data_IF_114521682036
#
_entry.id   IF_114521682036
#
_cell.length_a   1.000
_cell.length_b   1.000
_cell.length_c   1.000
_cell.angle_alpha   90.00
_cell.angle_beta   90.00
_cell.angle_gamma   90.00
#
_symmetry.space_group_name_H-M   'P 1'
#
loop_
_entity.id
_entity.type
_entity.pdbx_description
1 polymer ?
#
# COMPACT_ATOMS: atom_id res chain seq x y z
N UNK A 1 22.83 6.56 -22.84
CA UNK A 1 20.98 5.79 -22.69
C UNK A 1 20.23 6.65 -22.75
N UNK A 2 19.13 6.31 -23.03
CA UNK A 2 17.88 7.17 -23.59
C UNK A 2 17.11 6.89 -22.36
N UNK A 3 16.97 8.29 -21.31
CA UNK A 3 15.96 7.81 -20.28
C UNK A 3 15.00 7.62 -20.27
N UNK A 4 14.63 6.64 -19.61
CA UNK A 4 13.07 6.15 -19.83
C UNK A 4 12.55 7.13 -19.00
N UNK A 5 11.26 7.35 -19.41
CA UNK A 5 10.18 8.03 -18.77
C UNK A 5 9.72 7.74 -17.49
N UNK A 6 10.60 6.47 -16.63
CA UNK A 6 10.61 6.01 -15.38
C UNK A 6 11.13 6.72 -14.46
N UNK A 7 10.61 6.85 -13.44
CA UNK A 7 10.90 7.53 -11.84
C UNK A 7 11.62 6.67 -11.35
N UNK A 8 11.59 5.11 -11.17
CA UNK A 8 12.60 4.22 -10.60
C UNK A 8 12.43 3.23 -11.89
N UNK A 9 13.56 2.25 -12.23
CA UNK A 9 14.22 1.73 -13.19
C UNK A 9 15.08 0.91 -12.50
N UNK A 10 14.78 -0.66 -12.33
CA UNK A 10 15.76 -1.65 -11.84
C UNK A 10 15.30 -2.79 -12.92
N UNK A 11 16.62 -3.16 -12.70
CA UNK A 11 17.04 -4.50 -13.81
C UNK A 11 17.65 -5.35 -13.15
N UNK A 12 17.27 -6.67 -12.93
CA UNK A 12 18.00 -7.97 -12.70
C UNK A 12 18.59 -7.38 -11.10
N UNK A 13 18.00 -6.51 -10.13
CA UNK A 13 18.40 -6.00 -8.81
C UNK A 13 18.53 -7.13 -8.28
N UNK A 14 19.66 -7.75 -7.47
CA UNK A 14 19.82 -8.51 -6.62
C UNK A 14 20.74 -8.09 -5.43
N UNK A 15 19.76 -8.74 -3.72
CA UNK A 15 20.66 -8.27 -3.04
C UNK A 15 20.73 -9.38 -1.91
N UNK A 16 21.71 -10.07 -1.40
CA UNK A 16 22.01 -11.03 -0.55
C UNK A 16 22.83 -10.30 0.86
N UNK A 17 22.26 -11.01 2.37
CA UNK A 17 23.19 -11.13 3.23
C UNK A 17 23.31 -12.74 4.05
N UNK A 18 24.82 -12.55 3.56
CA UNK A 18 25.29 -13.87 4.30
C UNK A 18 24.47 -15.01 3.27
N UNK A 19 23.68 -16.41 3.65
CA UNK A 19 23.39 -16.98 2.98
C UNK A 19 22.21 -16.75 2.40
N UNK A 20 21.35 -15.50 2.61
CA UNK A 20 20.00 -14.95 2.48
C UNK A 20 20.02 -14.21 1.34
N UNK A 21 19.20 -14.59 0.32
CA UNK A 21 18.67 -13.69 -0.98
C UNK A 21 17.25 -12.43 -0.12
N UNK A 22 17.84 -11.85 -0.12
CA UNK A 22 16.25 -10.59 0.19
C UNK A 22 15.36 -10.11 -0.61
N UNK A 23 16.77 -10.00 -1.62
CA UNK A 23 15.82 -9.41 -3.40
C UNK A 23 16.44 -10.67 -4.25
N UNK A 24 15.50 -11.04 -5.82
CA UNK A 24 16.47 -11.60 -6.32
C UNK A 24 15.72 -11.01 -7.56
N UNK A 25 16.73 -10.77 -8.46
CA UNK A 25 16.43 -10.81 -10.11
C UNK A 25 15.17 -9.64 -10.28
N UNK A 26 15.11 -8.89 -9.47
CA UNK A 26 13.78 -7.73 -9.42
C UNK A 26 14.12 -6.67 -10.35
N UNK A 27 13.16 -7.05 -11.43
CA UNK A 27 12.46 -6.14 -12.47
C UNK A 27 11.87 -5.05 -11.63
N UNK A 28 11.87 -3.94 -12.37
CA UNK A 28 10.41 -3.04 -11.93
C UNK A 28 10.81 -1.84 -12.57
N UNK A 29 9.38 -1.21 -13.00
CA UNK A 29 9.64 -0.22 -13.80
C UNK A 29 8.78 1.03 -13.42
N UNK A 30 8.89 1.80 -12.70
CA UNK A 30 7.88 2.97 -12.14
C UNK A 30 7.57 4.18 -13.09
N UNK A 31 6.25 4.39 -13.89
CA UNK A 31 6.58 5.66 -14.41
C UNK A 31 6.12 7.09 -13.63
N UNK A 32 6.79 8.42 -14.33
CA UNK A 32 7.14 9.14 -13.59
C UNK A 32 4.96 9.48 -13.47
N UNK A 33 4.77 10.23 -12.56
CA UNK A 33 3.21 10.65 -11.90
C UNK A 33 2.25 9.77 -11.40
N UNK A 34 3.07 8.24 -11.53
CA UNK A 34 2.33 7.16 -11.17
C UNK A 34 2.35 7.12 -9.37
N UNK A 35 1.22 6.72 -9.13
CA UNK A 35 0.84 6.00 -7.49
C UNK A 35 1.41 4.55 -7.25
N UNK A 36 2.19 3.95 -7.13
CA UNK A 36 2.54 2.29 -6.90
C UNK A 36 2.50 1.81 -5.87
N UNK A 37 1.72 0.41 -4.74
CA UNK A 37 1.91 0.09 -4.17
C UNK A 37 2.77 -1.05 -4.23
N UNK A 38 3.81 -1.04 -3.17
CA UNK A 38 4.60 -1.79 -3.00
C UNK A 38 4.53 -3.19 -2.09
N UNK A 39 4.05 -4.20 -2.18
CA UNK A 39 3.08 -4.99 -0.76
C UNK A 39 3.60 -6.17 -0.66
N UNK A 40 3.71 -6.92 0.25
CA UNK A 40 3.76 -8.02 0.80
C UNK A 40 4.10 -8.62 2.64
N UNK A 41 4.74 -9.76 2.45
CA UNK A 41 4.39 -9.48 4.10
C UNK A 41 6.14 -8.95 4.61
N UNK A 42 6.20 -9.48 5.97
CA UNK A 42 7.27 -8.81 6.44
C UNK A 42 8.64 -9.79 6.29
N UNK A 43 9.72 -9.11 5.89
CA UNK A 43 10.61 -9.85 5.45
C UNK A 43 10.68 -10.27 4.16
N UNK A 44 9.35 -9.96 3.23
CA UNK A 44 9.52 -10.14 1.74
C UNK A 44 10.73 -9.44 0.84
N UNK A 45 11.45 -8.82 1.22
CA UNK A 45 12.48 -7.59 0.39
C UNK A 45 12.31 -6.06 0.34
N UNK A 46 10.87 -5.38 0.89
CA UNK A 46 9.91 -4.29 0.50
C UNK A 46 11.54 -3.28 0.97
N UNK A 47 11.36 -3.24 2.23
CA UNK A 47 13.01 -2.31 2.60
C UNK A 47 14.21 -2.90 2.54
N UNK A 48 14.35 -3.81 1.86
CA UNK A 48 15.94 -4.02 1.05
C UNK A 48 15.78 -3.22 -0.19
N UNK A 49 14.54 -3.41 -0.80
CA UNK A 49 14.23 -3.05 -2.48
C UNK A 49 14.56 -1.08 -2.27
N UNK A 50 13.31 -0.47 -1.37
CA UNK A 50 13.40 0.63 -0.65
C UNK A 50 14.61 1.16 -0.68
N UNK A 51 15.86 1.01 0.48
CA UNK A 51 16.93 0.98 0.57
C UNK A 51 17.86 1.26 -0.14
N UNK A 52 18.11 0.45 -1.24
CA UNK A 52 18.34 0.72 -2.69
C UNK A 52 18.06 1.62 -3.35
N UNK A 53 17.28 1.74 -3.44
CA UNK A 53 17.03 2.85 -4.14
C UNK A 53 16.64 4.30 -3.93
N UNK A 54 16.98 4.01 -2.24
CA UNK A 54 17.34 5.35 -1.82
C UNK A 54 18.83 5.08 -1.34
N UNK A 55 19.56 4.64 -2.21
CA UNK A 55 21.36 4.44 -2.43
C UNK A 55 21.68 4.24 -0.58
N UNK A 56 21.12 3.77 0.37
CA UNK A 56 21.08 3.51 1.51
C UNK A 56 22.38 1.80 1.41
N UNK A 57 21.82 1.19 0.65
CA UNK A 57 21.78 -0.19 0.51
C UNK A 57 22.57 0.36 -1.32
N UNK A 58 23.68 -0.71 -1.34
CA UNK A 58 23.58 -1.27 -2.72
C UNK A 58 23.33 -2.59 -3.24
N UNK A 59 23.12 -2.62 -4.37
CA UNK A 59 22.88 -4.09 -5.06
C UNK A 59 23.74 -4.67 -5.33
N UNK A 60 24.05 -6.08 -5.77
CA UNK A 60 25.38 -6.89 -5.73
C UNK A 60 24.87 -7.34 -6.90
N UNK A 61 24.43 -7.21 -8.11
CA UNK A 61 23.96 -7.03 -9.34
C UNK A 61 22.87 -6.49 -9.58
N UNK A 62 22.97 -6.37 -10.95
CA UNK A 62 21.70 -5.68 -11.45
C UNK A 62 21.89 -3.96 -11.64
N UNK A 63 20.89 -3.43 -12.36
CA UNK A 63 21.66 -2.03 -12.44
C UNK A 63 19.97 -1.01 -12.23
N UNK A 64 20.35 0.18 -11.43
CA UNK A 64 19.17 0.76 -10.43
C UNK A 64 19.34 2.18 -11.35
N UNK A 65 18.20 2.91 -11.58
CA UNK A 65 18.32 4.63 -11.69
C UNK A 65 17.02 4.95 -11.08
N UNK A 66 17.14 5.95 -10.72
CA UNK A 66 16.21 7.00 -9.69
C UNK A 66 16.37 8.26 -10.51
N UNK A 67 15.17 8.95 -10.93
CA UNK A 67 14.63 10.11 -11.51
C UNK A 67 15.99 10.40 -12.92
N UNK A 68 16.04 9.31 -13.19
CA UNK A 68 17.24 9.29 -14.35
C UNK A 68 18.90 9.03 -14.11
N UNK A 69 18.78 9.14 -13.11
CA UNK A 69 20.02 9.29 -11.84
C UNK A 69 20.48 7.19 -11.93
N UNK A 70 22.27 6.93 -11.59
CA UNK A 70 22.43 5.77 -11.11
C UNK A 70 21.95 6.21 -9.76
N UNK A 71 22.03 6.77 -9.42
CA UNK A 71 22.28 6.99 -7.65
C UNK A 71 20.94 7.86 -6.99
N UNK A 72 20.04 7.94 -6.27
CA UNK A 72 19.10 8.58 -5.44
C UNK A 72 20.06 10.21 -4.92
N UNK A 73 21.14 9.87 -4.61
CA UNK A 73 22.11 10.92 -4.03
C UNK A 73 22.11 12.58 -4.95
N UNK A 74 22.16 11.89 -6.07
CA UNK A 74 22.45 12.98 -7.32
C UNK A 74 20.85 13.72 -7.76
N UNK A 75 19.69 13.01 -7.36
CA UNK A 75 18.34 13.64 -7.20
C UNK A 75 17.62 13.94 -5.40
N UNK A 76 18.62 13.77 -4.95
CA UNK A 76 17.80 14.20 -3.66
C UNK A 76 17.54 15.32 -2.82
N UNK A 77 17.54 16.02 -3.82
CA UNK A 77 16.73 17.69 -3.50
C UNK A 77 15.11 17.25 -4.39
N UNK A 78 15.25 16.30 -5.29
CA UNK A 78 14.01 16.01 -5.51
C UNK A 78 12.98 14.76 -5.11
N UNK A 79 13.54 14.06 -4.19
CA UNK A 79 13.23 12.95 -3.38
C UNK A 79 12.72 13.31 -1.95
N UNK A 80 11.66 12.82 -1.73
CA UNK A 80 10.80 12.78 -0.43
C UNK A 80 10.93 10.88 0.20
N UNK A 81 11.48 11.32 1.41
CA UNK A 81 11.35 9.79 1.61
C UNK A 81 11.12 9.36 3.44
N UNK A 82 10.17 8.62 3.90
CA UNK A 82 9.41 8.43 4.88
C UNK A 82 9.73 6.76 4.92
N UNK A 83 10.97 6.51 6.18
CA UNK A 83 11.47 5.54 6.52
C UNK A 83 10.07 4.67 7.42
N UNK A 84 10.37 3.97 7.37
CA UNK A 84 9.64 2.40 8.80
C UNK A 84 9.79 3.38 9.70
N UNK A 85 11.04 3.12 9.87
CA UNK A 85 12.36 3.62 11.28
C UNK A 85 12.24 4.97 11.74
N UNK A 86 11.90 5.54 13.01
CA UNK A 86 11.60 6.88 13.49
C UNK A 86 12.81 7.35 13.88
N UNK A 87 13.48 7.80 12.27
CA UNK A 87 14.44 8.81 12.76
C UNK A 87 14.66 10.26 12.93
N UNK A 88 13.83 10.90 13.88
CA UNK A 88 13.84 12.41 14.11
C UNK A 88 14.92 12.77 15.21
N UNK A 89 15.43 14.08 15.32
CA UNK A 89 16.21 14.60 16.29
C UNK A 89 15.20 14.95 17.44
N UNK A 90 15.50 14.14 18.69
CA UNK A 90 14.01 14.15 19.58
C UNK A 90 14.16 15.02 20.04
N UNK A 91 15.25 15.84 20.57
CA UNK A 91 15.64 17.09 21.53
C UNK A 91 15.29 17.73 20.62
N UNK A 92 15.08 18.48 19.34
CA UNK A 92 14.63 19.15 18.02
C UNK A 92 13.16 19.83 18.80
N UNK A 93 12.67 21.07 18.79
CA UNK A 93 11.79 21.36 18.16
C UNK A 93 10.85 21.23 17.20
N UNK A 94 9.54 21.11 17.12
CA UNK A 94 8.85 20.10 15.52
C UNK A 94 9.38 21.35 14.31
N UNK A 95 9.08 22.30 14.84
CA UNK A 95 9.62 23.58 13.63
C UNK A 95 11.05 23.84 13.37
N UNK A 96 11.98 23.49 14.36
CA UNK A 96 13.38 23.69 14.28
C UNK A 96 13.39 22.40 13.08
N UNK A 97 13.03 21.42 13.45
CA UNK A 97 13.34 19.93 12.57
C UNK A 97 12.84 20.28 11.38
N UNK A 98 11.56 20.83 11.24
CA UNK A 98 11.09 20.66 9.78
C UNK A 98 11.98 21.74 8.82
N UNK A 99 12.26 23.07 9.69
CA UNK A 99 13.00 23.92 8.92
C UNK A 99 14.32 23.07 9.10
N UNK A 100 15.16 22.85 9.96
CA UNK A 100 16.28 21.89 9.48
C UNK A 100 16.17 21.02 7.67
N UNK A 101 15.51 20.07 7.47
CA UNK A 101 15.03 19.12 7.04
C UNK A 101 14.57 20.17 5.24
N UNK A 102 13.94 21.16 5.63
CA UNK A 102 13.03 21.98 4.58
C UNK A 102 14.90 23.23 4.07
N UNK A 103 16.04 23.15 5.25
CA UNK A 103 16.70 23.73 4.36
C UNK A 103 17.87 22.81 3.88
N UNK A 104 18.24 21.64 4.33
CA UNK A 104 18.82 20.64 3.71
C UNK A 104 18.43 20.31 2.46
N UNK A 105 17.06 20.00 2.06
CA UNK A 105 16.54 20.12 0.87
C UNK A 105 16.39 21.22 -0.36
N UNK A 106 17.24 22.46 0.27
CA UNK A 106 17.59 23.68 -0.88
C UNK A 106 16.47 24.83 -0.54
N UNK A 107 15.54 24.35 0.17
CA UNK A 107 14.40 25.48 0.24
C UNK A 107 14.89 26.83 0.87
N UNK A 108 14.36 27.93 0.28
CA UNK A 108 14.75 29.28 0.41
C UNK A 108 14.11 29.37 2.27
N UNK A 109 14.57 30.41 2.70
CA UNK A 109 13.84 30.43 4.40
C UNK A 109 12.41 31.40 4.04
N UNK A 110 12.46 32.57 3.09
CA UNK A 110 11.14 33.21 2.82
C UNK A 110 10.01 32.23 2.54
N UNK A 111 8.90 32.18 3.72
CA UNK A 111 8.25 31.67 3.54
C UNK A 111 7.98 30.46 4.59
N UNK A 112 8.75 29.64 4.61
CA UNK A 112 9.05 28.89 5.26
C UNK A 112 8.43 28.53 6.40
N UNK A 113 8.29 29.04 7.35
CA UNK A 113 7.50 29.16 8.35
C UNK A 113 5.51 29.21 8.28
N UNK A 114 5.67 29.75 7.52
CA UNK A 114 4.00 29.71 7.34
C UNK A 114 3.49 27.97 6.41
N UNK A 115 4.45 27.77 5.80
CA UNK A 115 4.18 26.44 4.88
C UNK A 115 4.57 25.83 5.95
N UNK A 116 5.47 25.63 6.57
CA UNK A 116 5.82 24.29 8.30
C UNK A 116 4.25 24.40 8.77
N UNK A 117 3.59 25.79 9.03
CA UNK A 117 2.45 25.46 9.93
C UNK A 117 1.31 24.68 9.73
N UNK A 118 0.84 25.57 7.44
CA UNK A 118 0.19 24.55 6.77
C UNK A 118 0.11 23.20 6.88
N UNK A 119 1.42 22.28 7.11
CA UNK A 119 1.53 21.61 6.49
C UNK A 119 0.98 20.44 8.05
N UNK A 120 1.81 20.98 8.52
CA UNK A 120 1.46 20.33 10.55
C UNK A 120 -0.24 20.53 10.41
N UNK A 121 -0.69 21.71 10.09
CA UNK A 121 -2.09 21.77 10.54
C UNK A 121 -3.10 20.84 9.54
N UNK A 122 -2.46 20.22 8.33
CA UNK A 122 -3.32 19.81 7.10
C UNK A 122 -3.37 18.16 7.95
N UNK A 123 -1.98 17.52 8.57
CA UNK A 123 -1.58 16.45 9.27
C UNK A 123 -2.57 16.10 10.11
N UNK A 124 -3.66 17.48 11.42
CA UNK A 124 -4.17 17.17 12.52
C UNK A 124 -3.22 17.81 13.66
N UNK A 125 -1.96 18.81 13.14
CA UNK A 125 -1.07 18.28 14.54
C UNK A 125 -0.84 20.31 14.55
N UNK A 126 -1.93 21.18 14.26
CA UNK A 126 -2.15 22.64 14.68
C UNK A 126 -1.18 23.04 15.92
N UNK A 127 0.01 23.87 15.83
CA UNK A 127 -0.13 24.32 17.43
C UNK A 127 1.04 23.27 17.75
N UNK A 128 1.62 22.46 17.36
CA UNK A 128 3.21 21.57 17.60
C UNK A 128 4.15 22.27 17.91
N UNK A 129 4.43 22.71 16.48
CA UNK A 129 6.08 23.48 16.28
C UNK A 129 6.64 24.09 17.41
N UNK A 130 6.34 24.35 18.23
CA UNK A 130 7.10 25.01 19.34
C UNK A 130 7.30 23.38 20.49
N UNK A 131 6.77 22.64 20.77
CA UNK A 131 6.73 21.10 21.40
C UNK A 131 8.14 20.28 20.72
N UNK A 132 9.03 19.85 21.63
CA UNK A 132 10.09 19.24 21.07
C UNK A 132 9.73 17.53 20.12
N UNK A 133 10.14 17.25 19.68
CA UNK A 133 10.06 16.00 18.80
C UNK A 133 9.49 14.52 20.02
N UNK A 134 10.59 14.49 21.30
CA UNK A 134 10.19 13.61 22.09
C UNK A 134 9.13 13.78 22.76
N UNK A 135 8.26 15.12 22.90
CA UNK A 135 6.90 14.86 23.34
C UNK A 135 5.76 14.39 22.64
N UNK A 136 6.39 14.28 21.75
CA UNK A 136 4.89 13.93 20.86
C UNK A 136 5.19 12.18 20.45
N UNK A 137 3.24 11.95 20.67
CA UNK A 137 3.00 10.17 20.58
C UNK A 137 3.85 9.73 19.19
N UNK A 138 3.63 8.23 19.37
CA UNK A 138 4.24 7.61 18.29
C UNK A 138 3.38 8.21 16.67
N UNK A 139 2.26 8.26 16.74
CA UNK A 139 1.54 8.72 15.84
C UNK A 139 1.69 9.91 15.13
N UNK A 140 1.53 10.93 16.21
CA UNK A 140 1.90 12.28 15.80
C UNK A 140 3.14 12.48 15.52
N UNK A 141 4.53 11.76 16.08
CA UNK A 141 6.04 11.76 15.28
C UNK A 141 5.63 11.40 13.84
N UNK A 142 5.27 9.88 13.28
CA UNK A 142 4.96 9.71 12.34
C UNK A 142 3.96 10.74 10.95
N UNK A 143 2.85 11.03 11.53
CA UNK A 143 2.46 12.53 11.03
C UNK A 143 3.83 13.65 10.57
N UNK A 144 4.45 14.36 11.47
CA UNK A 144 5.85 15.24 11.63
C UNK A 144 6.78 14.81 10.35
N UNK A 145 7.04 13.02 10.40
CA UNK A 145 7.88 12.32 9.43
C UNK A 145 8.02 12.67 7.99
N UNK A 146 6.48 12.45 7.87
CA UNK A 146 5.41 12.29 6.72
C UNK A 146 5.75 13.76 6.38
N UNK A 147 5.59 15.16 7.50
CA UNK A 147 5.55 16.61 6.57
C UNK A 147 7.01 16.74 6.17
N UNK A 148 7.79 16.39 7.19
CA UNK A 148 8.98 16.34 6.56
C UNK A 148 9.62 16.14 4.84
N UNK A 149 8.90 14.59 4.67
CA UNK A 149 9.08 14.02 3.33
C UNK A 149 8.67 15.10 1.81
N UNK A 150 7.22 15.73 2.63
CA UNK A 150 6.81 16.41 1.31
C UNK A 150 6.57 17.81 1.49
N UNK A 151 8.05 18.73 2.25
CA UNK A 151 8.18 19.82 2.80
C UNK A 151 8.49 20.64 1.72
N UNK A 152 9.43 20.10 0.60
CA UNK A 152 10.32 20.27 -0.31
C UNK A 152 9.61 20.17 -1.40
N UNK A 153 8.16 19.87 -1.83
CA UNK A 153 7.47 19.22 -2.99
C UNK A 153 8.63 18.45 -3.97
N UNK A 154 8.61 17.23 -3.82
CA UNK A 154 9.22 16.10 -3.88
C UNK A 154 8.63 15.76 -5.59
N UNK A 155 9.37 15.28 -6.67
CA UNK A 155 9.06 14.71 -7.59
C UNK A 155 8.82 13.22 -7.67
N UNK A 156 9.32 12.42 -6.48
CA UNK A 156 9.44 11.01 -6.02
C UNK A 156 9.26 11.41 -4.23
N UNK A 157 8.21 10.74 -4.18
CA UNK A 157 7.53 10.60 -3.09
C UNK A 157 7.81 8.79 -2.46
N UNK A 158 9.04 8.26 -1.31
CA UNK A 158 8.67 7.15 -0.92
C UNK A 158 8.37 6.69 0.43
N UNK A 159 7.27 6.09 0.35
CA UNK A 159 6.86 5.92 1.68
C UNK A 159 6.79 4.30 2.16
N UNK A 160 7.58 3.94 3.46
CA UNK A 160 8.02 3.20 4.05
C UNK A 160 6.78 2.46 5.16
N UNK A 161 6.27 1.85 5.01
CA UNK A 161 4.95 1.53 5.83
C UNK A 161 4.15 3.06 6.97
N UNK A 162 4.05 3.78 6.06
CA UNK A 162 3.76 5.02 6.70
C UNK A 162 2.60 5.36 6.98
N UNK A 163 1.61 3.90 7.35
CA UNK A 163 0.40 4.17 8.27
C UNK A 163 0.59 3.24 9.65
N UNK A 164 1.42 3.00 9.86
CA UNK A 164 1.83 1.90 10.87
C UNK A 164 2.21 2.73 12.56
N UNK A 165 1.31 2.28 12.97
CA UNK A 165 0.90 2.68 14.31
C UNK A 165 0.03 4.30 14.89
N UNK A 166 -0.77 4.34 13.73
CA UNK A 166 -1.67 5.39 13.45
C UNK A 166 -3.07 4.97 13.85
N UNK A 167 -3.74 5.58 14.41
CA UNK A 167 -5.28 5.56 14.42
C UNK A 167 -6.10 5.57 13.42
N UNK A 168 -7.63 5.50 13.14
CA UNK A 168 -8.50 5.43 12.06
C UNK A 168 -8.20 6.43 11.24
N UNK A 169 -8.62 7.96 12.37
CA UNK A 169 -8.77 9.27 11.43
C UNK A 169 -7.33 9.79 11.20
N UNK A 170 -6.61 9.09 12.19
CA UNK A 170 -4.29 9.47 11.56
C UNK A 170 -4.22 8.90 10.15
N UNK A 171 -4.96 7.79 10.03
CA UNK A 171 -4.86 7.10 8.66
C UNK A 171 -5.40 7.79 7.62
N UNK A 172 -6.72 8.13 7.94
CA UNK A 172 -7.58 8.93 6.59
C UNK A 172 -7.01 9.82 6.69
N UNK A 173 -6.40 11.44 7.24
CA UNK A 173 -5.76 12.74 7.39
C UNK A 173 -4.53 12.45 6.50
N UNK A 174 -3.83 10.83 6.62
CA UNK A 174 -2.04 10.60 6.06
C UNK A 174 -2.57 10.56 4.84
N UNK A 175 -3.47 9.90 4.17
CA UNK A 175 -3.87 9.31 3.08
C UNK A 175 -4.14 10.59 2.21
N UNK A 176 -5.20 11.19 2.27
CA UNK A 176 -5.74 12.51 1.98
C UNK A 176 -4.94 13.20 1.33
N UNK A 177 -3.54 13.52 2.58
CA UNK A 177 -2.08 14.25 1.68
C UNK A 177 -1.26 13.28 1.09
N UNK A 178 -1.39 11.80 1.04
CA UNK A 178 -0.74 11.13 -0.47
C UNK A 178 -1.22 11.43 -1.27
N UNK A 179 -2.58 11.17 -1.66
CA UNK A 179 -3.41 11.34 -2.88
C UNK A 179 -3.60 13.17 -3.24
N UNK A 180 -3.01 14.33 -2.45
CA UNK A 180 -3.17 15.64 -2.93
C UNK A 180 -1.48 15.85 -3.63
N UNK A 181 -0.13 14.75 -3.16
CA UNK A 181 1.16 14.65 -3.64
C UNK A 181 0.88 14.04 -4.64
N UNK A 182 0.09 13.08 -4.91
CA UNK A 182 -0.03 12.23 -6.05
C UNK A 182 -0.97 13.41 -7.51
N UNK A 183 -2.38 13.92 -7.08
CA UNK A 183 -2.37 15.04 -7.96
C UNK A 183 -1.65 16.51 -8.12
N UNK A 184 -0.94 16.97 -7.09
CA UNK A 184 0.31 17.91 -7.78
C UNK A 184 0.93 17.36 -8.75
N UNK A 185 1.17 16.00 -8.96
CA UNK A 185 2.17 15.20 -9.76
C UNK A 185 3.46 14.25 -9.21
N UNK A 186 3.42 14.56 -8.16
CA UNK A 186 4.78 13.88 -7.67
C UNK A 186 4.17 12.30 -8.01
N UNK A 187 5.46 11.19 -8.19
CA UNK A 187 5.31 9.64 -8.43
C UNK A 187 5.25 9.66 -7.16
N UNK A 188 5.11 8.50 -6.78
CA UNK A 188 4.61 8.03 -5.18
C UNK A 188 4.76 6.28 -5.09
N UNK A 189 6.12 6.05 -4.26
CA UNK A 189 5.93 4.39 -3.90
C UNK A 189 5.70 4.24 -2.37
N UNK A 190 5.23 3.30 -2.26
CA UNK A 190 3.80 2.86 -1.24
C UNK A 190 4.08 1.81 -0.53
N UNK A 191 4.97 1.40 0.46
CA UNK A 191 5.21 0.22 0.91
C UNK A 191 4.36 -0.24 1.67
N UNK A 192 3.63 -1.33 1.64
CA UNK A 192 2.50 -1.77 3.20
C UNK A 192 2.80 -3.33 3.07
N UNK A 193 2.57 -3.77 4.36
CA UNK A 193 2.20 -5.44 4.45
C UNK A 193 0.89 -5.75 3.98
N UNK A 194 -0.24 -4.43 4.66
CA UNK A 194 -1.64 -4.61 4.70
C UNK A 194 -2.01 -3.67 3.41
N UNK A 195 -2.78 -5.19 2.39
CA UNK A 195 -2.72 -5.49 1.05
C UNK A 195 -4.08 -4.54 0.82
N UNK A 196 -5.08 -4.14 2.41
CA UNK A 196 -6.69 -2.99 1.73
C UNK A 196 -5.50 -1.73 1.35
N UNK A 197 -5.10 -1.26 2.54
CA UNK A 197 -4.35 0.19 2.05
C UNK A 197 -4.02 0.74 0.72
N UNK A 198 -3.12 -0.42 0.25
CA UNK A 198 -2.62 -0.55 -1.18
C UNK A 198 -3.87 -0.16 -2.56
N UNK A 199 -5.14 -1.50 -1.95
CA UNK A 199 -6.09 -1.31 -2.56
C UNK A 199 -6.64 0.03 -2.90
N UNK A 200 -6.55 0.72 -1.58
CA UNK A 200 -7.58 1.83 -1.79
C UNK A 200 -7.04 3.12 -1.81
N UNK A 201 -5.60 2.90 -2.17
CA UNK A 201 -5.52 4.15 -2.95
C UNK A 201 -4.10 4.11 -3.78
N UNK A 202 -3.98 2.77 -4.82
CA UNK A 202 -2.90 2.88 -5.53
C UNK A 202 -3.81 2.35 -6.88
N UNK A 203 -3.16 2.61 -7.51
CA UNK A 203 -3.72 2.58 -9.04
C UNK A 203 -3.21 1.04 -9.78
N UNK A 204 -1.69 0.74 -9.07
CA UNK A 204 -0.88 -0.12 -9.47
C UNK A 204 -0.08 -0.88 -8.34
N UNK A 205 -0.12 -2.36 -8.38
CA UNK A 205 0.65 -2.59 -7.28
C UNK A 205 1.86 -4.03 -7.77
N UNK A 206 2.67 -3.81 -6.70
CA UNK A 206 3.48 -4.80 -7.23
C UNK A 206 3.86 -5.65 -5.81
N UNK A 207 3.21 -7.19 -5.98
CA UNK A 207 3.60 -7.86 -5.00
C UNK A 207 5.02 -8.32 -4.94
N UNK A 208 5.56 -8.38 -3.41
CA UNK A 208 6.91 -9.38 -3.58
C UNK A 208 6.77 -10.78 -2.37
N UNK A 209 7.54 -11.76 -2.16
CA UNK A 209 7.27 -12.66 -1.82
C UNK A 209 8.85 -13.59 -1.77
N UNK A 210 9.31 -13.67 -0.98
CA UNK A 210 10.37 -14.16 -0.69
C UNK A 210 11.30 -13.84 -1.63
N UNK A 211 11.51 -12.05 -1.65
CA UNK A 211 12.98 -11.21 -2.43
C UNK A 211 12.42 -11.44 -3.94
N UNK A 212 11.21 -11.91 -4.21
CA UNK A 212 10.56 -12.69 -5.61
C UNK A 212 9.43 -11.63 -6.11
N UNK A 213 9.19 -10.84 -7.56
CA UNK A 213 7.89 -10.13 -8.07
C UNK A 213 6.98 -11.20 -8.00
N UNK A 214 6.03 -11.25 -7.74
CA UNK A 214 4.88 -12.27 -7.99
C UNK A 214 3.90 -11.84 -8.61
N UNK A 215 3.88 -10.21 -8.66
CA UNK A 215 2.64 -9.59 -9.56
C UNK A 215 3.19 -8.55 -9.46
N UNK A 216 2.79 -7.15 -10.71
CA UNK A 216 3.17 -6.23 -11.44
C UNK A 216 2.32 -6.12 -12.32
N UNK A 217 0.23 -5.93 -11.71
CA UNK A 217 -0.46 -5.33 -12.71
C UNK A 217 -0.94 -3.81 -12.03
N UNK A 218 -2.21 -3.23 -12.91
CA UNK A 218 -2.68 -2.48 -12.53
C UNK A 218 -3.96 -2.83 -11.69
N UNK A 219 -4.64 -2.36 -10.52
CA UNK A 219 -5.67 -2.83 -9.64
C UNK A 219 -6.65 -3.27 -10.16
N UNK A 220 -7.01 -2.45 -11.12
CA UNK A 220 -7.96 -2.89 -12.09
C UNK A 220 -8.15 -4.03 -12.82
N UNK A 221 -7.10 -4.24 -13.33
CA UNK A 221 -6.74 -5.74 -14.17
C UNK A 221 -6.46 -6.74 -13.14
N UNK A 222 -6.15 -6.56 -11.72
CA UNK A 222 -6.21 -8.05 -10.89
C UNK A 222 -7.51 -8.19 -10.57
N UNK A 223 -8.51 -6.99 -10.74
CA UNK A 223 -9.85 -7.54 -10.13
C UNK A 223 -10.73 -8.19 -11.47
N UNK A 224 -10.35 -8.21 -12.35
CA UNK A 224 -10.61 -8.57 -13.92
C UNK A 224 -10.23 -9.82 -13.90
N UNK A 225 -8.88 -10.08 -14.04
CA UNK A 225 -8.58 -11.54 -13.42
C UNK A 225 -8.92 -13.03 -12.64
N UNK A 226 -8.83 -11.97 -11.68
CA UNK A 226 -8.91 -12.67 -9.94
C UNK A 226 -10.52 -12.71 -9.87
N UNK A 227 -11.03 -12.31 -10.56
CA UNK A 227 -12.80 -12.24 -10.35
C UNK A 227 -13.23 -13.95 -10.04
N UNK A 228 -13.83 -13.87 -8.26
CA UNK A 228 -14.54 -14.95 -8.03
C UNK A 228 -15.60 -15.52 -8.56
N UNK A 229 -16.48 -14.36 -9.54
CA UNK A 229 -17.66 -14.77 -10.18
C UNK A 229 -18.76 -15.35 -8.74
N UNK A 230 -18.91 -14.14 -8.09
CA UNK A 230 -19.19 -14.12 -6.65
C UNK A 230 -19.73 -12.90 -6.12
N UNK A 231 -21.27 -13.01 -5.34
CA UNK A 231 -21.85 -12.23 -4.94
C UNK A 231 -21.77 -12.08 -3.18
N UNK A 232 -21.77 -10.99 -2.86
CA UNK A 232 -22.33 -10.84 -1.79
C UNK A 232 -23.69 -10.66 -1.40
N UNK A 233 -24.28 -11.38 -0.99
CA UNK A 233 -25.73 -11.11 -0.31
C UNK A 233 -26.08 -10.56 1.26
N UNK A 234 -27.06 -9.45 1.67
CA UNK A 234 -27.06 -9.94 2.86
C UNK A 234 -29.06 -9.46 2.97
N UNK A 235 -29.82 -10.62 3.57
CA UNK A 235 -31.25 -10.81 3.51
C UNK A 235 -31.58 -9.34 4.50
N UNK A 236 -33.04 -9.07 3.99
CA UNK A 236 -33.22 -7.79 5.04
C UNK A 236 -34.16 -8.44 6.13
N UNK A 237 -34.33 -9.91 6.17
CA UNK A 237 -34.56 -10.51 7.46
C UNK A 237 -33.57 -11.89 7.43
N UNK A 238 -32.74 -11.69 8.56
CA UNK A 238 -31.10 -12.61 8.85
C UNK A 238 -31.94 -14.10 8.98
N UNK A 239 -33.06 -13.88 9.14
CA UNK A 239 -33.61 -15.40 9.83
C UNK A 239 -34.44 -16.14 7.90
N UNK A 240 -34.18 -15.67 6.87
CA UNK A 240 -34.70 -15.82 5.52
C UNK A 240 -34.29 -17.44 5.01
N UNK A 241 -34.62 -17.95 4.51
CA UNK A 241 -34.25 -19.03 4.05
C UNK A 241 -33.90 -18.82 2.37
N UNK A 242 -32.63 -19.35 2.24
CA UNK A 242 -31.92 -19.05 1.21
C UNK A 242 -32.45 -20.29 -0.03
N UNK A 243 -33.03 -21.10 0.12
CA UNK A 243 -33.94 -22.51 -0.61
C UNK A 243 -33.78 -21.94 -1.79
N UNK A 244 -34.30 -20.69 -2.06
CA UNK A 244 -35.10 -20.32 -3.32
C UNK A 244 -33.64 -19.45 -4.19
N UNK A 245 -32.79 -19.12 -3.60
CA UNK A 245 -31.31 -18.51 -4.14
C UNK A 245 -30.28 -19.84 -4.44
N UNK A 246 -30.50 -20.86 -3.89
CA UNK A 246 -29.79 -21.85 -3.63
C UNK A 246 -30.27 -22.85 -5.22
N UNK A 247 -31.89 -22.58 -5.50
CA UNK A 247 -32.24 -23.32 -6.44
C UNK A 247 -32.16 -22.82 -7.81
N UNK A 248 -31.56 -21.79 -7.55
CA UNK A 248 -31.50 -20.36 -8.97
C UNK A 248 -30.71 -21.40 -9.81
N UNK A 249 -30.82 -21.82 -11.32
CA UNK A 249 -29.95 -22.41 -12.25
C UNK A 249 -28.29 -21.23 -12.70
N UNK A 250 -28.33 -20.16 -12.12
CA UNK A 250 -27.24 -19.36 -12.05
C UNK A 250 -26.23 -19.75 -10.90
N UNK A 251 -26.97 -20.38 -9.62
CA UNK A 251 -25.76 -20.60 -8.54
C UNK A 251 -25.35 -21.79 -8.56
N UNK A 252 -24.20 -22.09 -8.24
CA UNK A 252 -23.30 -22.57 -8.17
C UNK A 252 -23.13 -23.38 -6.51
N UNK A 253 -22.81 -22.31 -5.75
CA UNK A 253 -23.05 -21.74 -4.45
C UNK A 253 -23.36 -21.28 -3.65
N UNK A 254 -23.49 -21.19 -1.71
CA UNK A 254 -23.90 -20.17 -0.99
C UNK A 254 -23.24 -20.64 0.56
N UNK A 255 -22.47 -19.71 0.61
CA UNK A 255 -22.21 -19.90 2.01
C UNK A 255 -21.97 -18.64 2.77
N UNK A 256 -22.20 -19.07 4.01
CA UNK A 256 -22.08 -17.87 4.88
C UNK A 256 -20.96 -17.45 5.45
N UNK A 257 -21.23 -16.37 5.38
CA UNK A 257 -19.60 -15.29 5.66
C UNK A 257 -19.89 -13.74 6.67
N UNK A 258 -19.34 -14.01 8.16
CA UNK A 258 -19.61 -12.65 8.58
C UNK A 258 -20.92 -11.66 8.80
N UNK A 259 -22.18 -12.61 8.48
CA UNK A 259 -23.62 -12.31 8.87
C UNK A 259 -23.51 -12.67 7.11
N UNK A 260 -23.42 -12.00 6.08
CA UNK A 260 -23.91 -12.16 5.12
C UNK A 260 -23.52 -13.27 4.12
N UNK A 261 -24.19 -13.61 2.74
CA UNK A 261 -23.88 -15.26 2.46
C UNK A 261 -23.27 -14.54 0.73
N UNK A 262 -22.23 -15.53 1.00
CA UNK A 262 -21.29 -15.12 -0.52
C UNK A 262 -21.81 -16.06 -1.46
N UNK A 263 -22.51 -15.85 -2.39
CA UNK A 263 -23.21 -16.85 -3.82
C UNK A 263 -21.89 -16.97 -4.94
N UNK A 264 -21.70 -17.90 -5.19
CA UNK A 264 -20.83 -18.04 -6.82
C UNK A 264 -21.65 -18.38 -7.51
N UNK A 265 -21.71 -17.79 -8.45
CA UNK A 265 -22.03 -18.05 -9.53
C UNK A 265 -21.57 -18.78 -10.87
N UNK A 266 -21.95 -19.94 -11.61
CA UNK A 266 -21.59 -20.75 -12.75
C UNK A 266 -20.89 -20.20 -14.11
N UNK A 267 -19.69 -20.69 -14.53
CA UNK A 267 -19.21 -19.94 -15.32
C UNK A 267 -19.93 -19.54 -16.72
N UNK A 268 -19.77 -18.26 -16.80
CA UNK A 268 -20.57 -17.75 -18.17
C UNK A 268 -21.69 -16.82 -17.45
N UNK A 269 -22.14 -16.99 -16.47
CA UNK A 269 -23.24 -16.52 -15.59
C UNK A 269 -23.19 -14.88 -16.16
N UNK A 270 -23.98 -14.18 -16.42
CA UNK A 270 -23.54 -12.38 -16.38
C UNK A 270 -24.49 -12.07 -14.55
N UNK A 271 -23.56 -11.77 -13.93
CA UNK A 271 -23.80 -10.99 -12.80
C UNK A 271 -25.34 -10.27 -12.46
N UNK A 272 -25.50 -9.40 -13.58
CA UNK A 272 -26.40 -8.58 -13.37
C UNK A 272 -28.09 -9.22 -13.65
N UNK A 273 -27.83 -10.05 -14.55
CA UNK A 273 -28.83 -11.22 -14.84
C UNK A 273 -29.22 -11.86 -13.41
N UNK A 274 -28.02 -12.67 -12.86
CA UNK A 274 -28.19 -13.31 -11.29
C UNK A 274 -28.70 -12.39 -10.30
N UNK A 275 -28.78 -11.16 -9.94
CA UNK A 275 -28.72 -9.92 -9.25
C UNK A 275 -29.93 -9.98 -9.62
N UNK A 276 -30.78 -9.36 -10.34
CA UNK A 276 -32.11 -9.22 -10.72
C UNK A 276 -33.38 -10.74 -10.00
N UNK A 277 -32.64 -11.77 -10.65
CA UNK A 277 -33.32 -12.78 -10.35
C UNK A 277 -33.18 -13.41 -8.89
N UNK A 278 -31.61 -13.13 -8.39
CA UNK A 278 -31.82 -13.19 -6.90
C UNK A 278 -32.91 -12.10 -5.80
N UNK A 279 -33.07 -11.20 -6.11
CA UNK A 279 -33.56 -9.94 -5.90
C UNK A 279 -35.66 -10.32 -6.15
N UNK A 280 -35.56 -11.59 -6.99
CA UNK A 280 -37.23 -11.39 -7.42
C UNK A 280 -37.46 -12.97 -6.52
N UNK A 281 -36.31 -13.69 -5.94
CA UNK A 281 -37.07 -14.31 -4.67
C UNK A 281 -36.42 -14.74 -3.28
N UNK A 282 -35.89 -12.79 -3.39
CA UNK A 282 -35.56 -12.65 -1.79
C UNK A 282 -35.23 -11.71 -1.66
N UNK A 283 -36.21 -11.20 -0.77
CA UNK A 283 -35.64 -9.24 -0.19
C UNK A 283 -34.35 -9.41 0.59
N UNK A 284 -33.75 -8.41 -0.15
CA UNK A 284 -32.49 -8.10 0.14
C UNK A 284 -32.34 -6.91 0.94
N UNK A 285 -31.76 -6.64 2.04
CA UNK A 285 -30.70 -5.37 2.49
C UNK A 285 -29.60 -4.75 1.49
N UNK A 286 -28.74 -5.89 0.76
CA UNK A 286 -27.95 -5.52 0.16
C UNK A 286 -27.66 -6.62 -0.93
N UNK A 287 -26.75 -6.71 -1.95
CA UNK A 287 -26.68 -7.07 -3.03
C UNK A 287 -25.30 -6.25 -3.48
N UNK A 288 -24.46 -7.19 -3.67
CA UNK A 288 -23.24 -6.45 -4.52
C UNK A 288 -22.51 -7.65 -5.58
N UNK A 289 -21.44 -7.33 -6.55
CA UNK A 289 -20.48 -8.38 -6.86
C UNK A 289 -19.04 -8.13 -5.93
N UNK A 290 -19.00 -9.60 -5.94
CA UNK A 290 -17.72 -9.67 -5.01
C UNK A 290 -16.65 -9.21 -5.96
N UNK A 291 -15.88 -7.87 -5.33
CA UNK A 291 -14.36 -8.09 -5.74
C UNK A 291 -13.14 -9.26 -5.30
N UNK A 292 -12.56 -9.64 -6.08
CA UNK A 292 -11.34 -10.04 -5.28
C UNK A 292 -10.56 -9.06 -4.80
N UNK A 293 -10.31 -9.65 -2.94
CA UNK A 293 -9.44 -8.85 -2.38
C UNK A 293 -7.62 -9.31 -2.92
N UNK A 294 -6.73 -7.91 -2.82
CA UNK A 294 -5.45 -8.20 -3.06
C UNK A 294 -5.03 -9.32 -1.83
N UNK A 295 -5.08 -9.53 -1.18
CA UNK A 295 -5.17 -10.58 0.15
C UNK A 295 -5.47 -12.23 -0.44
N UNK A 296 -6.41 -12.14 -1.24
CA UNK A 296 -6.63 -13.78 -2.03
C UNK A 296 -6.14 -13.93 -2.88
N UNK A 297 -5.99 -13.03 -3.58
CA UNK A 297 -5.41 -12.93 -4.92
C UNK A 297 -3.81 -13.09 -4.50
N UNK A 298 -2.62 -12.87 -3.62
CA UNK A 298 -1.50 -13.02 -3.16
C UNK A 298 -1.68 -14.17 -2.88
N UNK A 299 -2.66 -14.62 -2.12
CA UNK A 299 -2.65 -15.90 -1.67
C UNK A 299 -3.01 -17.54 -2.36
N UNK A 300 -3.60 -16.83 -3.13
CA UNK A 300 -3.54 -17.86 -4.52
C UNK A 300 -1.86 -17.94 -5.17
N UNK A 301 -1.84 -16.96 -6.00
CA UNK A 301 -0.32 -17.10 -6.39
C UNK A 301 0.97 -17.32 -5.81
N UNK A 302 0.98 -17.22 -4.15
CA UNK A 302 1.93 -18.04 -3.65
C UNK A 302 1.74 -19.69 -2.72
N UNK A 303 0.10 -19.98 -3.32
CA UNK A 303 -0.24 -21.19 -2.97
C UNK A 303 -0.07 -22.24 -4.20
N UNK A 304 -0.17 -21.32 -5.45
CA UNK A 304 -0.40 -22.64 -6.52
C UNK A 304 1.21 -23.51 -6.53
N UNK A 305 2.39 -22.74 -6.25
CA UNK A 305 3.99 -23.43 -5.80
C UNK A 305 3.86 -24.18 -4.64
N UNK A 306 2.12 -24.00 -3.35
CA UNK A 306 2.67 -25.57 -2.70
C UNK A 306 0.78 -25.77 -2.18
N UNK A 307 0.79 -27.24 -2.87
CA UNK A 307 -0.61 -27.91 -3.01
C UNK A 307 -1.27 -28.29 -2.04
N UNK A 308 -1.18 -27.96 -0.59
CA UNK A 308 -1.70 -28.21 0.41
C UNK A 308 -2.63 -27.02 0.72
N UNK A 309 -4.28 -27.47 1.27
CA UNK A 309 -4.74 -26.65 2.32
C UNK A 309 -4.63 -25.84 3.58
N UNK A 310 -3.67 -26.49 4.26
CA UNK A 310 -2.53 -26.18 5.45
C UNK A 310 -1.81 -25.26 5.21
N UNK A 311 -0.75 -25.16 3.91
CA UNK A 311 -0.07 -24.13 3.18
C UNK A 311 -1.18 -22.83 3.28
N UNK A 312 -1.82 -22.86 2.48
CA UNK A 312 -3.23 -21.55 2.16
C UNK A 312 -3.59 -20.91 3.92
N UNK A 313 -3.88 -21.80 4.85
CA UNK A 313 -4.69 -21.40 6.08
C UNK A 313 -3.08 -20.65 6.75
N UNK A 314 -1.91 -21.49 7.08
CA UNK A 314 -0.86 -21.13 7.67
C UNK A 314 -0.51 -19.24 6.93
N UNK A 315 -0.93 -19.64 5.41
CA UNK A 315 -0.48 -18.37 5.50
C UNK A 315 -1.09 -17.24 5.31
N UNK A 316 -2.46 -17.59 5.21
CA UNK A 316 -4.19 -16.50 5.78
C UNK A 316 -3.81 -16.33 7.30
N UNK A 317 -3.12 -16.95 8.24
CA UNK A 317 -2.96 -16.63 9.37
C UNK A 317 -1.59 -16.00 9.77
N UNK A 318 -0.38 -16.16 9.02
CA UNK A 318 0.78 -15.31 9.32
C UNK A 318 0.35 -13.86 8.59
N UNK A 319 -0.56 -13.63 8.04
CA UNK A 319 -1.32 -12.27 7.13
C UNK A 319 -1.88 -11.71 8.10
N UNK A 320 -2.84 -12.60 9.23
CA UNK A 320 -3.79 -11.81 10.13
C UNK A 320 -3.39 -11.77 11.55
N UNK A 321 -2.30 -12.98 11.80
CA UNK A 321 -1.94 -12.83 12.69
C UNK A 321 -0.67 -11.81 13.54
N UNK A 322 -0.02 -10.84 12.32
CA UNK A 322 0.43 -9.87 13.30
C UNK A 322 -0.12 -8.54 12.33
N UNK A 323 -1.47 -8.19 12.16
CA UNK A 323 -2.49 -7.12 12.41
C UNK A 323 -2.46 -7.08 13.97
N UNK A 324 -3.25 -8.13 15.08
CA UNK A 324 -3.03 -7.87 16.13
C UNK A 324 -2.07 -7.93 17.09
N UNK A 325 -0.59 -7.74 16.88
CA UNK A 325 0.57 -7.26 17.81
C UNK A 325 0.83 -5.76 17.47
N UNK A 326 0.44 -5.00 16.68
CA UNK A 326 0.25 -3.45 16.74
C UNK A 326 -0.55 -3.05 17.72
N UNK A 327 -1.37 -3.71 18.53
CA UNK A 327 -1.86 -2.84 19.40
C UNK A 327 -2.10 -3.02 21.08
N UNK A 328 -0.96 -3.47 21.14
CA UNK A 328 -0.66 -3.72 22.39
C UNK A 328 0.69 -2.25 23.04
#
# INVERSE_FOLDING_TARGET
MKTSGAAIDLRAVTKTFGAQTAVSNLDLSIPRGALYGFIGPNGAGKTTSIRMIMSILFPDSGELAVLGHASALDAKDKIGYLPEERGVYRKMRVGAYLTYIAKLKGMAEKGLAERIKTLVARVGLAGVEGKRCEELSKGMLQKIQFVAAIIHEPELLILDEPFSGLDPVSMRLLREQIVAEHERGATILFSTHVMQQAEEICDHVVMIHRGLKVLDDPVSSIHRRYDPRALVLEPLDPSADLAGVRALAEVESCTTHDGAYDVELRAGVDPAAAIARIAGVLPLARIEVKRPRLEDVFVQLVSDGAQSVESKRALRAELAGRAEQVTT
#
